data_IF_971571578918
#
_entry.id   IF_971571578918
#
_cell.length_a   1.000
_cell.length_b   1.000
_cell.length_c   1.000
_cell.angle_alpha   90.00
_cell.angle_beta   90.00
_cell.angle_gamma   90.00
#
_symmetry.space_group_name_H-M   'P 1'
#
loop_
_entity.id
_entity.type
_entity.pdbx_description
1 polymer ?
#
# COMPACT_ATOMS: atom_id res chain seq x y z
N UNK A 1 -12.33 4.50 1.87
CA UNK A 1 -11.24 4.21 1.26
C UNK A 1 -10.68 4.74 0.31
N UNK A 2 -9.31 4.92 -0.19
CA UNK A 2 -8.95 6.24 -0.97
C UNK A 2 -9.60 5.89 -2.72
N UNK A 3 -10.11 4.67 -3.15
CA UNK A 3 -10.40 4.21 -4.41
C UNK A 3 -11.82 3.99 -4.53
N UNK A 4 -12.17 4.02 -3.45
CA UNK A 4 -13.96 4.06 -3.62
C UNK A 4 -14.78 4.50 -3.98
N UNK A 5 -14.13 5.84 -4.96
CA UNK A 5 -15.24 6.98 -5.32
C UNK A 5 -14.79 6.60 -7.08
N UNK A 6 -14.18 5.42 -7.32
CA UNK A 6 -14.03 4.79 -8.59
C UNK A 6 -15.34 4.28 -9.08
N UNK A 7 -15.63 4.06 -7.72
CA UNK A 7 -17.13 2.43 -7.57
C UNK A 7 -18.48 3.38 -8.09
N UNK A 8 -19.32 2.28 -8.63
CA UNK A 8 -20.59 2.96 -8.58
C UNK A 8 -21.20 2.04 -7.07
N UNK A 9 -22.09 3.32 -7.16
CA UNK A 9 -22.94 3.50 -5.69
C UNK A 9 -23.34 2.30 -4.80
N UNK A 10 -24.24 1.24 -5.58
CA UNK A 10 -24.17 0.20 -5.31
C UNK A 10 -22.94 -0.58 -4.67
N UNK A 11 -22.27 -0.82 -5.41
CA UNK A 11 -20.77 -1.21 -5.01
C UNK A 11 -20.39 -1.04 -3.75
N UNK A 12 -20.27 0.93 -4.09
CA UNK A 12 -19.65 1.66 -2.76
C UNK A 12 -20.40 1.40 -1.45
N UNK A 13 -21.73 1.15 -1.64
CA UNK A 13 -22.42 0.96 -0.17
C UNK A 13 -21.85 -0.12 0.36
N UNK A 14 -21.69 -1.22 -0.49
CA UNK A 14 -21.31 -2.53 0.27
C UNK A 14 -19.20 -2.21 0.89
N UNK A 15 -18.82 -1.27 0.40
CA UNK A 15 -17.14 -1.21 0.83
C UNK A 15 -17.56 -1.02 2.58
N UNK A 16 -16.53 -1.31 3.25
CA UNK A 16 -16.57 -1.40 4.70
C UNK A 16 -15.62 -0.09 4.95
N UNK A 17 -16.39 1.05 5.64
CA UNK A 17 -15.66 1.75 6.16
C UNK A 17 -14.54 1.76 6.96
N UNK A 18 -13.68 2.44 6.29
CA UNK A 18 -11.99 1.82 7.66
C UNK A 18 -10.93 3.13 7.55
N UNK A 19 -10.56 2.95 8.69
CA UNK A 19 -9.53 4.14 9.30
C UNK A 19 -8.59 3.95 7.93
N UNK A 20 -7.50 4.66 7.84
CA UNK A 20 -6.58 4.12 6.97
C UNK A 20 -5.68 5.70 7.11
N UNK A 21 -4.00 5.47 6.92
CA UNK A 21 -3.06 6.33 7.19
C UNK A 21 -2.68 6.30 5.72
N UNK A 22 -2.20 7.86 5.38
CA UNK A 22 -1.34 7.29 4.46
C UNK A 22 0.53 7.53 4.48
N UNK A 23 1.07 6.80 4.21
CA UNK A 23 2.89 6.87 4.54
C UNK A 23 3.26 6.64 3.02
N UNK A 24 4.52 7.46 3.45
CA UNK A 24 5.49 8.00 2.19
C UNK A 24 6.24 6.47 2.10
N UNK A 25 6.50 6.50 1.18
CA UNK A 25 7.77 4.53 1.17
C UNK A 25 8.85 5.25 1.94
N UNK A 26 9.70 6.22 2.37
CA UNK A 26 10.99 6.75 3.10
C UNK A 26 10.09 6.36 4.66
N UNK A 27 9.10 6.20 4.88
CA UNK A 27 8.29 6.16 6.41
C UNK A 27 8.11 4.49 6.35
N UNK A 28 7.76 3.87 5.47
CA UNK A 28 7.99 2.74 5.21
C UNK A 28 9.09 1.84 5.65
N UNK A 29 9.95 2.35 4.75
CA UNK A 29 11.33 1.56 4.74
C UNK A 29 12.40 1.92 6.14
N UNK A 30 11.85 3.42 7.06
CA UNK A 30 12.59 3.59 8.01
C UNK A 30 12.12 3.25 9.30
N UNK A 31 10.49 2.34 8.85
CA UNK A 31 9.67 1.94 9.75
C UNK A 31 10.59 0.30 9.90
N UNK A 32 11.10 -0.52 8.82
CA UNK A 32 11.71 -1.79 8.45
C UNK A 32 12.87 -1.94 9.32
N UNK A 33 13.71 -0.55 9.38
CA UNK A 33 15.33 -0.72 9.36
C UNK A 33 15.13 -0.30 10.89
N UNK A 34 14.03 0.35 11.26
CA UNK A 34 14.12 0.63 13.16
C UNK A 34 13.65 -0.11 13.48
N UNK A 35 13.07 -1.16 12.95
CA UNK A 35 12.12 -2.41 13.72
C UNK A 35 13.25 -4.02 14.12
N UNK A 36 14.90 -3.34 13.22
CA UNK A 36 15.55 -4.13 13.44
C UNK A 36 15.79 -5.29 12.18
N UNK A 37 15.03 -4.93 11.35
CA UNK A 37 15.33 -5.80 9.91
C UNK A 37 15.84 -5.48 8.99
N UNK A 38 17.04 -5.99 8.31
CA UNK A 38 17.17 -5.85 6.77
C UNK A 38 16.32 -6.03 5.94
N UNK A 39 16.36 -5.04 4.94
CA UNK A 39 15.56 -5.15 4.28
C UNK A 39 16.56 -5.74 2.78
N UNK A 40 15.63 -6.98 1.96
CA UNK A 40 16.82 -7.57 0.93
C UNK A 40 16.13 -7.41 -0.10
N UNK A 41 15.19 -7.12 -0.02
CA UNK A 41 14.12 -7.02 -2.11
C UNK A 41 12.55 -5.87 -1.63
N UNK A 42 12.43 -5.09 -2.63
CA UNK A 42 11.80 -4.54 -2.69
C UNK A 42 11.35 -4.28 -4.01
N UNK A 43 10.08 -4.96 -4.11
CA UNK A 43 9.76 -4.63 -5.97
C UNK A 43 8.55 -3.69 -5.87
N UNK A 44 8.26 -2.68 -7.06
CA UNK A 44 7.35 -1.86 -6.89
C UNK A 44 6.62 -3.11 -8.00
N UNK A 45 4.94 -2.72 -7.83
CA UNK A 45 4.20 -3.33 -8.81
C UNK A 45 3.31 -2.14 -9.33
N UNK A 46 3.38 -1.29 -10.04
CA UNK A 46 2.32 0.22 -10.90
C UNK A 46 1.58 -0.40 -11.03
N UNK A 47 0.47 0.19 -10.98
CA UNK A 47 -0.77 -0.46 -11.56
C UNK A 47 -1.09 0.67 -13.68
N UNK A 48 0.00 0.19 -14.15
CA UNK A 48 -0.39 0.23 -15.79
C UNK A 48 -1.18 0.32 -16.52
N UNK A 49 -1.89 -0.58 -16.02
CA UNK A 49 -3.34 -0.67 -16.57
C UNK A 49 -4.87 -0.07 -16.32
N UNK A 50 -4.74 0.24 -15.30
CA UNK A 50 -5.85 1.25 -14.43
C UNK A 50 -5.05 1.79 -13.57
N UNK A 51 -5.07 3.10 -14.12
CA UNK A 51 -4.34 4.49 -13.35
C UNK A 51 -5.66 4.48 -12.20
N UNK A 52 -7.22 4.40 -12.24
CA UNK A 52 -7.85 4.23 -11.00
C UNK A 52 -7.68 3.72 -9.70
N UNK A 53 -6.51 2.63 -10.03
CA UNK A 53 -6.04 1.39 -8.59
C UNK A 53 -4.36 2.00 -8.81
N UNK A 54 -4.30 2.26 -6.57
CA UNK A 54 -2.97 2.46 -6.63
C UNK A 54 -2.37 1.42 -7.09
N UNK A 55 -0.90 1.90 -7.63
CA UNK A 55 0.40 0.93 -7.42
C UNK A 55 0.29 0.17 -6.10
N UNK A 56 1.30 -1.19 -6.09
CA UNK A 56 1.19 -2.05 -4.93
C UNK A 56 3.22 -2.09 -4.82
N UNK A 57 3.48 -2.73 -3.55
CA UNK A 57 5.06 -3.08 -3.51
C UNK A 57 4.83 -3.94 -2.74
N UNK A 58 6.01 -4.72 -2.98
CA UNK A 58 6.48 -6.45 -2.14
C UNK A 58 7.78 -5.76 -1.77
N UNK A 59 7.73 -5.84 0.28
CA UNK A 59 9.37 -5.73 0.98
C UNK A 59 9.45 -6.77 1.19
N UNK A 60 10.41 -7.68 1.02
CA UNK A 60 11.06 -8.90 1.91
C UNK A 60 12.48 -8.44 3.08
N UNK A 61 12.38 -8.79 4.19
CA UNK A 61 12.86 -8.32 5.00
C UNK A 61 13.43 -8.97 5.68
N UNK A 62 14.44 -9.36 6.91
CA UNK A 62 14.97 -10.59 7.37
C UNK A 62 15.42 -9.71 8.69
N UNK A 63 14.72 -10.72 10.13
CA UNK A 63 14.88 -9.95 11.42
C UNK A 63 16.74 -10.73 11.77
N UNK A 64 17.27 -9.48 11.98
CA UNK A 64 18.78 -9.98 12.40
C UNK A 64 18.81 -10.24 14.08
#
# INVERSE_FOLDING_TARGET
MAHARFYDEEIRKQIPKCHYRKYTISEIINSIIGSGFTLERFDEHPSWENEKLPGEFTAIAIKR
#
